data_IF_896299298359
#
_entry.id   IF_896299298359
#
_cell.length_a   1.000
_cell.length_b   1.000
_cell.length_c   1.000
_cell.angle_alpha   90.00
_cell.angle_beta   90.00
_cell.angle_gamma   90.00
#
_symmetry.space_group_name_H-M   'P 1'
#
loop_
_entity.id
_entity.type
_entity.pdbx_description
1 polymer ?
#
# COMPACT_ATOMS: atom_id res chain seq x y z
N UNK A 1 -0.35 59.95 -8.31
CA UNK A 1 0.51 58.46 -8.29
C UNK A 1 0.47 57.87 -7.50
N UNK A 2 0.00 56.95 -7.81
CA UNK A 2 -0.75 55.75 -7.32
C UNK A 2 -0.24 53.96 -8.06
N UNK A 3 0.55 53.76 -7.48
CA UNK A 3 1.58 52.62 -8.13
C UNK A 3 1.34 51.00 -7.67
N UNK A 4 -0.24 50.58 -8.01
CA UNK A 4 -0.90 49.33 -8.04
C UNK A 4 0.23 48.54 -8.42
N UNK A 5 0.85 47.43 -7.98
CA UNK A 5 1.64 46.36 -7.79
C UNK A 5 0.70 45.23 -8.03
N UNK A 6 -0.20 44.66 -9.05
CA UNK A 6 -0.67 43.70 -8.86
C UNK A 6 0.25 42.22 -9.10
N UNK A 7 0.52 41.69 -7.15
CA UNK A 7 1.22 40.38 -7.48
C UNK A 7 0.28 39.25 -7.96
N UNK A 8 0.90 39.37 -9.06
CA UNK A 8 0.50 37.84 -9.51
C UNK A 8 0.43 36.74 -8.73
N UNK A 9 -0.78 35.95 -7.92
CA UNK A 9 -0.39 34.95 -7.45
C UNK A 9 0.11 33.68 -8.07
N UNK A 10 0.67 33.43 -8.44
CA UNK A 10 1.37 31.83 -9.54
C UNK A 10 0.85 30.92 -8.60
N UNK A 11 0.28 30.37 -8.61
CA UNK A 11 -0.46 29.36 -8.09
C UNK A 11 0.79 28.14 -8.24
N UNK A 12 1.36 27.95 -6.90
CA UNK A 12 2.59 27.22 -7.26
C UNK A 12 2.12 25.74 -7.10
N UNK A 13 2.20 25.00 -8.70
CA UNK A 13 2.08 23.55 -8.85
C UNK A 13 2.67 22.87 -8.03
N UNK A 14 1.83 22.56 -6.61
CA UNK A 14 2.76 21.06 -6.06
C UNK A 14 2.44 20.21 -6.87
N UNK A 15 4.05 19.97 -7.23
CA UNK A 15 3.87 18.44 -8.01
C UNK A 15 3.21 17.25 -6.80
N UNK A 16 2.89 16.59 -6.93
CA UNK A 16 3.04 15.08 -6.41
C UNK A 16 3.95 14.51 -6.02
N UNK A 17 3.99 14.54 -4.55
CA UNK A 17 5.33 13.79 -3.95
C UNK A 17 5.61 12.81 -4.36
N UNK A 18 6.87 12.06 -5.16
CA UNK A 18 6.97 11.34 -5.27
C UNK A 18 6.67 10.34 -4.34
N UNK A 19 5.74 9.47 -4.79
CA UNK A 19 5.13 8.44 -4.09
C UNK A 19 6.48 6.85 -3.43
N UNK A 20 7.01 7.13 -2.61
CA UNK A 20 7.94 5.76 -1.79
C UNK A 20 7.38 4.25 -2.98
N UNK A 21 8.56 4.21 -3.60
CA UNK A 21 8.36 3.46 -4.65
C UNK A 21 7.44 1.71 -4.01
N UNK A 22 6.46 1.58 -4.87
CA UNK A 22 5.31 0.81 -3.82
C UNK A 22 6.28 -0.90 -3.99
N UNK A 23 6.82 -0.83 -4.45
CA UNK A 23 7.86 -2.14 -4.30
C UNK A 23 8.63 -2.43 -3.01
N UNK A 24 9.18 -0.84 -2.64
CA UNK A 24 9.21 -0.89 -1.17
C UNK A 24 8.88 -1.08 -0.16
N UNK A 25 7.50 -0.85 0.23
CA UNK A 25 6.38 -0.67 1.30
C UNK A 25 6.15 -2.12 0.97
N UNK A 26 5.53 -2.46 -0.05
CA UNK A 26 5.37 -4.30 -0.76
C UNK A 26 6.90 -5.07 -0.15
N UNK A 27 7.92 -4.94 -0.27
CA UNK A 27 8.84 -5.61 0.43
C UNK A 27 9.12 -5.49 1.40
N UNK A 28 9.15 -4.37 2.51
CA UNK A 28 9.05 -4.42 3.51
C UNK A 28 7.65 -5.29 4.72
N UNK A 29 6.36 -5.73 3.78
CA UNK A 29 5.35 -5.93 4.46
C UNK A 29 5.39 -7.68 4.51
N UNK A 30 6.24 -7.81 3.35
CA UNK A 30 7.01 -9.44 2.97
C UNK A 30 7.67 -9.61 3.86
N UNK A 31 8.95 -9.11 3.76
CA UNK A 31 10.24 -9.60 4.89
C UNK A 31 9.55 -9.26 6.42
N UNK A 32 8.63 -8.81 6.75
CA UNK A 32 8.02 -9.04 7.96
C UNK A 32 7.34 -9.95 8.40
N UNK A 33 6.36 -10.14 7.34
CA UNK A 33 5.53 -11.72 7.68
C UNK A 33 6.66 -12.96 7.41
N UNK A 34 7.52 -12.74 6.55
CA UNK A 34 8.72 -13.85 6.85
C UNK A 34 9.21 -13.97 8.12
N UNK A 35 9.46 -12.91 8.22
CA UNK A 35 10.09 -12.83 10.00
C UNK A 35 9.08 -13.47 11.07
N UNK A 36 7.65 -12.93 11.15
CA UNK A 36 7.24 -13.62 12.17
C UNK A 36 6.85 -15.54 11.59
N UNK A 37 7.08 -15.95 10.39
CA UNK A 37 6.82 -17.15 10.22
C UNK A 37 8.07 -17.99 10.73
N UNK A 38 9.58 -17.22 10.63
CA UNK A 38 11.21 -17.60 11.21
C UNK A 38 10.92 -17.47 12.89
N UNK A 39 10.16 -16.23 13.33
CA UNK A 39 9.92 -16.27 14.80
C UNK A 39 9.03 -17.04 15.70
N UNK A 40 7.97 -17.78 14.78
CA UNK A 40 7.28 -19.37 15.33
C UNK A 40 7.99 -20.25 15.08
N UNK A 41 8.93 -20.48 14.04
CA UNK A 41 9.77 -21.82 14.26
C UNK A 41 10.30 -21.42 14.98
N UNK A 42 11.43 -20.39 15.50
CA UNK A 42 12.35 -20.73 16.52
C UNK A 42 11.72 -21.00 18.03
N UNK A 43 10.76 -20.28 18.18
CA UNK A 43 9.73 -20.63 19.44
C UNK A 43 9.47 -22.43 19.28
N UNK A 44 8.85 -23.26 18.36
CA UNK A 44 9.18 -24.20 18.10
C UNK A 44 9.98 -24.87 18.40
N UNK A 45 11.19 -24.77 17.94
CA UNK A 45 11.99 -25.09 17.54
C UNK A 45 12.91 -25.49 19.21
N UNK A 46 13.00 -24.64 19.92
CA UNK A 46 13.51 -24.54 21.30
C UNK A 46 12.36 -24.69 22.23
N UNK A 47 11.63 -24.89 21.87
CA UNK A 47 10.58 -25.79 22.92
C UNK A 47 10.07 -27.11 22.15
N UNK A 48 10.94 -27.57 21.33
CA UNK A 48 10.54 -28.86 20.38
C UNK A 48 10.45 -29.97 21.41
N UNK A 49 10.72 -30.08 22.63
CA UNK A 49 10.76 -31.10 23.48
C UNK A 49 8.60 -31.13 24.11
N UNK A 50 8.07 -30.17 23.80
CA UNK A 50 7.10 -30.02 24.39
C UNK A 50 5.86 -29.93 23.02
N UNK A 51 6.27 -29.99 21.85
CA UNK A 51 5.44 -30.36 20.57
C UNK A 51 5.71 -32.16 20.33
N UNK A 52 4.58 -32.58 19.83
CA UNK A 52 4.55 -33.81 19.27
C UNK A 52 3.95 -33.89 17.76
N UNK A 53 4.51 -34.35 17.16
CA UNK A 53 4.18 -35.35 15.86
C UNK A 53 3.50 -36.39 15.87
N UNK A 54 2.32 -36.54 14.86
CA UNK A 54 1.78 -37.77 14.89
C UNK A 54 2.28 -38.97 14.54
N UNK A 55 3.63 -38.30 13.64
CA UNK A 55 4.53 -40.09 13.71
C UNK A 55 5.55 -40.08 14.87
N UNK A 56 5.02 -39.44 15.57
CA UNK A 56 6.63 -40.06 17.28
C UNK A 56 7.73 -39.64 17.21
N UNK A 57 7.83 -38.70 15.80
CA UNK A 57 9.28 -38.62 15.51
C UNK A 57 9.66 -36.80 16.06
N UNK A 58 10.79 -36.97 16.86
CA UNK A 58 11.60 -35.78 17.11
C UNK A 58 11.01 -34.46 16.02
N UNK A 59 10.53 -33.16 17.00
CA UNK A 59 10.44 -32.13 15.88
C UNK A 59 11.90 -31.79 15.94
N UNK A 60 12.24 -31.35 14.21
CA UNK A 60 13.34 -30.97 14.00
C UNK A 60 13.01 -29.41 13.56
N UNK A 61 13.89 -28.83 12.50
CA UNK A 61 13.75 -27.80 12.01
C UNK A 61 13.22 -27.59 10.73
N UNK A 62 12.80 -28.28 10.36
CA UNK A 62 11.89 -28.60 8.94
C UNK A 62 10.33 -28.92 9.56
N UNK A 63 9.88 -29.38 10.75
CA UNK A 63 8.59 -29.86 11.00
C UNK A 63 8.75 -28.48 11.97
N UNK A 64 9.41 -27.91 12.39
CA UNK A 64 9.15 -26.19 13.05
C UNK A 64 8.83 -25.65 11.95
N UNK A 65 9.64 -25.52 10.55
CA UNK A 65 9.26 -24.44 9.83
C UNK A 65 8.04 -24.67 9.21
N UNK A 66 7.52 -26.00 8.98
CA UNK A 66 6.15 -26.10 8.72
C UNK A 66 5.44 -26.12 9.30
N UNK A 67 5.30 -26.90 10.73
CA UNK A 67 4.49 -25.93 11.77
C UNK A 67 3.57 -24.62 12.12
N UNK A 68 5.05 -23.86 11.98
CA UNK A 68 4.82 -21.97 12.04
C UNK A 68 4.34 -21.76 10.72
N UNK A 69 4.56 -22.40 9.09
CA UNK A 69 4.09 -22.19 8.04
C UNK A 69 2.67 -22.41 8.34
N UNK A 70 2.05 -23.31 8.45
CA UNK A 70 0.93 -23.70 8.73
C UNK A 70 -0.30 -23.32 9.84
N UNK A 71 0.61 -23.09 10.92
CA UNK A 71 -0.01 -22.52 12.15
C UNK A 71 -0.47 -20.91 12.05
N UNK A 72 0.74 -20.38 11.15
CA UNK A 72 0.76 -18.65 10.73
C UNK A 72 -0.59 -18.24 9.87
N UNK A 73 -0.84 -19.37 8.85
CA UNK A 73 -1.53 -18.95 7.78
C UNK A 73 -2.68 -19.33 7.72
N UNK A 74 -2.98 -19.77 9.37
CA UNK A 74 -4.26 -20.53 9.53
C UNK A 74 -4.96 -21.54 8.97
N UNK A 75 -4.34 -22.84 8.67
CA UNK A 75 -4.42 -24.11 8.32
C UNK A 75 -4.56 -24.90 9.17
N UNK A 76 -3.69 -24.98 10.00
CA UNK A 76 -3.78 -26.15 10.97
C UNK A 76 -3.96 -27.26 10.62
N UNK A 77 -3.43 -27.83 10.16
CA UNK A 77 -3.84 -29.48 10.07
C UNK A 77 -3.70 -30.04 11.32
N UNK A 78 -2.99 -29.86 12.08
CA UNK A 78 -3.20 -30.57 13.83
C UNK A 78 -2.23 -31.98 13.69
N UNK A 79 -1.64 -32.16 12.91
CA UNK A 79 -0.36 -33.50 13.07
C UNK A 79 0.56 -33.12 13.77
N UNK A 80 1.14 -31.53 14.09
CA UNK A 80 1.71 -31.20 14.77
C UNK A 80 1.04 -30.35 16.28
N UNK A 81 1.17 -30.83 17.35
CA UNK A 81 0.85 -30.58 18.81
C UNK A 81 1.42 -30.06 19.99
N UNK A 82 0.91 -28.76 20.90
CA UNK A 82 1.70 -28.54 21.56
C UNK A 82 1.46 -29.53 22.99
N UNK A 83 1.82 -30.43 23.48
CA UNK A 83 1.22 -31.11 24.54
C UNK A 83 1.71 -30.81 25.97
N UNK A 84 3.10 -30.27 26.08
CA UNK A 84 3.28 -29.80 27.67
C UNK A 84 2.52 -28.36 27.62
N UNK A 85 2.06 -28.03 28.79
CA UNK A 85 1.83 -26.81 30.09
C UNK A 85 3.19 -25.52 29.23
N UNK A 86 4.28 -25.55 28.77
CA UNK A 86 4.83 -24.62 28.36
C UNK A 86 4.53 -23.94 27.02
N UNK A 87 4.79 -25.35 25.84
CA UNK A 87 4.54 -24.94 24.41
C UNK A 87 3.11 -24.75 24.40
N UNK A 88 2.00 -24.91 25.24
CA UNK A 88 0.70 -24.58 25.14
C UNK A 88 0.51 -22.94 25.59
N UNK A 89 0.99 -22.58 27.04
CA UNK A 89 1.39 -21.25 27.23
C UNK A 89 2.09 -20.26 25.75
N UNK A 90 3.30 -20.90 25.10
CA UNK A 90 3.58 -20.69 24.22
C UNK A 90 3.09 -19.74 23.22
N UNK A 91 2.04 -21.12 22.70
CA UNK A 91 1.01 -21.00 21.88
C UNK A 91 0.14 -19.79 22.35
N UNK A 92 -0.15 -19.71 23.24
CA UNK A 92 -1.33 -18.52 23.68
C UNK A 92 -0.43 -17.22 23.57
N UNK A 93 0.66 -16.88 24.29
CA UNK A 93 1.11 -15.93 24.44
C UNK A 93 2.46 -15.44 23.42
N UNK A 94 2.46 -15.98 22.74
CA UNK A 94 3.57 -15.48 21.47
C UNK A 94 2.86 -16.17 20.01
N UNK A 95 3.07 -17.45 19.98
CA UNK A 95 2.14 -18.12 18.43
C UNK A 95 0.97 -17.22 18.10
N UNK A 96 -0.27 -17.32 18.97
CA UNK A 96 -1.46 -16.61 18.77
C UNK A 96 -1.50 -15.37 18.39
N UNK A 97 -0.35 -14.42 19.20
CA UNK A 97 -0.40 -12.75 18.42
C UNK A 97 0.14 -12.56 17.34
N UNK A 98 1.27 -13.56 17.46
CA UNK A 98 1.93 -13.30 16.06
C UNK A 98 0.96 -13.69 14.63
N UNK A 99 0.09 -14.79 14.82
CA UNK A 99 -0.45 -15.37 13.83
C UNK A 99 -1.51 -14.02 13.51
N UNK A 100 -2.29 -13.43 14.59
CA UNK A 100 -3.48 -12.11 14.51
C UNK A 100 -2.59 -10.99 13.65
N UNK A 101 -1.10 -11.11 14.04
CA UNK A 101 -0.58 -9.64 13.72
C UNK A 101 0.14 -10.42 12.15
N UNK A 102 -0.38 -11.47 11.43
CA UNK A 102 0.54 -11.77 9.62
C UNK A 102 -0.92 -11.65 9.05
N UNK A 103 -2.05 -12.38 9.87
CA UNK A 103 -3.53 -11.76 9.25
C UNK A 103 -3.76 -10.32 9.36
N UNK A 104 -3.76 -9.39 9.65
CA UNK A 104 -3.89 -8.26 9.92
C UNK A 104 -3.26 -7.72 8.37
N UNK A 105 -1.41 -8.12 8.44
CA UNK A 105 -0.26 -8.00 7.58
C UNK A 105 -1.25 -8.05 6.36
N UNK A 106 -1.23 -8.90 5.89
CA UNK A 106 -1.36 -9.75 4.96
C UNK A 106 -3.03 -8.82 4.28
N UNK A 107 -4.39 -8.82 5.08
CA UNK A 107 -5.35 -8.38 4.78
C UNK A 107 -5.18 -6.65 4.55
N UNK A 108 -4.86 -6.17 5.52
CA UNK A 108 -4.22 -5.02 5.23
C UNK A 108 -3.60 -4.30 3.86
N UNK A 109 -2.58 -5.21 3.48
CA UNK A 109 -2.23 -5.37 1.98
C UNK A 109 -3.06 -5.52 1.13
N UNK A 110 -3.96 -6.17 1.16
CA UNK A 110 -4.49 -6.63 0.07
C UNK A 110 -5.92 -5.57 -0.17
N UNK A 111 -5.87 -5.44 0.97
CA UNK A 111 -7.62 -3.96 1.06
C UNK A 111 -6.88 -2.42 0.57
N UNK A 112 -5.40 -2.28 1.23
CA UNK A 112 -4.78 -0.99 0.41
C UNK A 112 -4.39 -1.22 -1.07
N UNK A 113 -3.98 -2.42 -1.63
CA UNK A 113 -4.09 -2.46 -3.25
C UNK A 113 -5.03 -2.26 -3.85
N UNK A 114 -5.97 -3.08 -3.45
CA UNK A 114 -7.58 -3.03 -4.27
C UNK A 114 -8.30 -1.24 -4.04
N UNK A 115 -7.81 -1.00 -2.85
CA UNK A 115 -8.45 0.83 -2.61
C UNK A 115 -7.67 1.33 -3.39
N UNK A 116 -6.17 1.67 -3.67
CA UNK A 116 -5.55 2.34 -4.25
C UNK A 116 -5.92 2.22 -5.64
N UNK A 117 -6.25 1.03 -6.04
CA UNK A 117 -6.40 1.36 -7.55
C UNK A 117 -8.01 1.42 -8.05
N UNK A 118 -8.89 1.58 -7.08
CA UNK A 118 -10.30 1.86 -7.18
C UNK A 118 -10.50 3.49 -7.10
N UNK A 119 -9.71 3.76 -6.09
CA UNK A 119 -9.30 5.39 -5.59
C UNK A 119 -8.55 5.96 -6.93
N UNK A 120 -7.90 5.62 -7.94
CA UNK A 120 -7.32 5.92 -9.35
C UNK A 120 -8.20 6.07 -10.08
N UNK A 121 -8.77 5.07 -10.46
CA UNK A 121 -10.21 5.36 -11.47
C UNK A 121 -11.02 6.15 -11.05
N UNK A 122 -11.30 6.29 -10.05
CA UNK A 122 -12.36 7.11 -9.38
C UNK A 122 -11.87 8.65 -9.68
N UNK A 123 -10.70 9.34 -9.60
CA UNK A 123 -10.11 10.01 -9.76
C UNK A 123 -10.02 11.11 -11.48
N UNK A 124 -10.09 9.56 -11.84
CA UNK A 124 -9.66 9.59 -13.72
C UNK A 124 -11.11 10.21 -14.47
N UNK A 125 -11.73 9.38 -13.14
CA UNK A 125 -12.93 9.30 -13.94
C UNK A 125 -13.79 10.71 -13.53
N UNK A 126 -13.65 11.31 -12.29
CA UNK A 126 -14.00 12.74 -12.15
C UNK A 126 -12.85 13.77 -12.73
N UNK A 127 -12.09 13.31 -13.15
CA UNK A 127 -11.21 14.51 -13.62
C UNK A 127 -11.82 14.35 -15.59
N UNK A 128 -12.30 13.28 -15.83
CA UNK A 128 -12.05 13.38 -17.46
C UNK A 128 -14.03 14.27 -17.47
N UNK A 129 -14.43 14.02 -16.32
CA UNK A 129 -16.18 14.79 -16.57
C UNK A 129 -15.91 16.45 -16.13
N UNK A 130 -14.58 16.35 -15.55
CA UNK A 130 -14.04 18.24 -15.41
C UNK A 130 -13.47 19.06 -16.53
N UNK A 131 -12.93 18.07 -17.24
CA UNK A 131 -12.66 18.22 -18.52
C UNK A 131 -13.34 18.32 -20.39
N UNK A 132 -14.32 17.67 -19.61
CA UNK A 132 -15.25 17.89 -21.23
C UNK A 132 -15.13 19.30 -21.54
N UNK A 133 -14.92 19.60 -22.92
CA UNK A 133 -15.10 20.94 -23.47
C UNK A 133 -13.95 21.81 -22.80
N UNK A 134 -12.80 21.04 -22.57
CA UNK A 134 -11.35 22.05 -21.97
C UNK A 134 -10.30 22.22 -23.71
N UNK A 135 -10.29 23.64 -23.69
CA UNK A 135 -9.04 24.04 -24.50
C UNK A 135 -7.58 23.98 -23.95
N UNK A 136 -6.76 23.54 -24.32
CA UNK A 136 -5.55 23.44 -24.05
C UNK A 136 -4.58 23.88 -25.24
N UNK A 137 -3.89 25.68 -24.83
CA UNK A 137 -3.27 26.07 -26.03
C UNK A 137 -1.46 25.74 -25.61
N UNK A 138 -0.63 25.17 -26.61
CA UNK A 138 0.71 24.76 -26.37
C UNK A 138 1.28 26.20 -26.59
N UNK A 139 1.86 26.29 -26.28
CA UNK A 139 2.72 27.46 -26.76
C UNK A 139 2.16 28.63 -26.38
N UNK A 140 2.85 29.45 -25.22
CA UNK A 140 1.96 31.05 -24.68
C UNK A 140 2.51 31.90 -25.40
N UNK A 141 3.43 32.25 -26.49
CA UNK A 141 4.04 33.13 -27.39
C UNK A 141 2.84 33.93 -27.43
N UNK A 142 3.35 35.18 -28.58
CA UNK A 142 2.58 35.97 -29.15
C UNK A 142 0.92 36.17 -30.01
N UNK A 143 1.48 34.38 -30.36
CA UNK A 143 0.35 33.69 -31.09
C UNK A 143 -0.95 32.70 -30.11
N UNK A 144 -0.33 32.23 -29.08
CA UNK A 144 -0.70 31.71 -27.99
C UNK A 144 -1.95 32.53 -27.01
N UNK A 145 -1.34 33.80 -26.94
CA UNK A 145 -2.33 34.76 -26.16
C UNK A 145 -2.98 35.20 -26.80
N UNK A 146 -3.12 35.65 -27.87
CA UNK A 146 -3.81 35.73 -28.99
C UNK A 146 -5.52 34.72 -28.65
N UNK A 147 -4.79 33.59 -28.99
CA UNK A 147 -5.71 32.39 -29.39
C UNK A 147 -6.65 32.32 -28.00
N UNK A 148 -5.73 32.19 -26.89
CA UNK A 148 -6.61 32.46 -24.95
C UNK A 148 -7.36 34.05 -25.15
N UNK A 149 -7.23 35.17 -25.80
CA UNK A 149 -8.09 35.96 -25.65
C UNK A 149 -9.27 35.87 -26.44
N UNK A 150 -9.36 35.64 -27.91
CA UNK A 150 -10.06 35.21 -28.50
C UNK A 150 -11.27 34.16 -28.03
N UNK A 151 -10.78 33.14 -27.33
CA UNK A 151 -11.53 31.66 -26.57
C UNK A 151 -12.28 32.87 -25.54
N UNK A 152 -11.93 32.93 -25.10
CA UNK A 152 -12.15 34.18 -23.59
C UNK A 152 -13.28 34.82 -23.85
N UNK A 153 -13.14 35.89 -25.83
CA UNK A 153 -13.88 36.85 -26.24
C UNK A 153 -15.34 35.84 -26.53
N UNK A 154 -14.73 35.07 -26.89
CA UNK A 154 -15.92 33.86 -27.35
C UNK A 154 -17.25 33.09 -26.00
N UNK A 155 -17.21 33.65 -24.91
CA UNK A 155 -17.48 33.48 -23.60
C UNK A 155 -17.10 31.88 -22.77
N UNK A 156 -15.54 31.27 -23.49
CA UNK A 156 -15.23 30.56 -23.75
C UNK A 156 -14.74 30.69 -21.73
N UNK A 157 -14.84 30.00 -20.50
CA UNK A 157 -14.81 30.31 -18.83
C UNK A 157 -13.37 29.94 -18.83
N UNK A 158 -12.78 30.84 -18.15
CA UNK A 158 -11.36 30.57 -17.87
C UNK A 158 -10.21 29.39 -17.25
N UNK A 159 -11.16 28.91 -16.20
CA UNK A 159 -11.04 27.44 -16.06
C UNK A 159 -11.53 26.06 -17.18
N UNK A 160 -11.85 26.49 -18.20
CA UNK A 160 -11.87 25.58 -19.35
C UNK A 160 -10.46 26.13 -19.93
N UNK A 161 -9.78 26.74 -19.87
CA UNK A 161 -8.27 26.86 -20.72
C UNK A 161 -7.03 26.37 -19.28
N UNK A 162 -6.08 25.75 -20.34
CA UNK A 162 -5.07 25.14 -19.69
C UNK A 162 -3.83 25.91 -21.04
N UNK A 163 -3.26 26.21 -20.39
CA UNK A 163 -2.09 26.83 -21.06
C UNK A 163 -0.53 26.23 -20.37
N UNK A 164 -0.24 25.81 -21.64
CA UNK A 164 1.39 24.66 -21.52
C UNK A 164 2.38 26.13 -22.71
N UNK A 165 3.23 26.31 -21.39
CA UNK A 165 4.55 26.81 -21.51
C UNK A 165 5.61 25.56 -22.15
N UNK A 166 6.24 25.77 -23.20
CA UNK A 166 6.75 25.21 -24.06
C UNK A 166 8.43 25.66 -24.12
#
# INVERSE_FOLDING_TARGET
MANGRHSTHLGEVQLPRAASSPLREVGRRVGFAVSLVVFVALIVLLGRDGYVDDTGDQIGFLDSLYYASVTVTTTGYGDITAVSDGARLATIALITPARIVFLILVVGTTVEVLTDRSRQLLLIRRWRRRVRDHYVILGFGSTGASAAADLVRRGVEPDRLSLIHI
#
